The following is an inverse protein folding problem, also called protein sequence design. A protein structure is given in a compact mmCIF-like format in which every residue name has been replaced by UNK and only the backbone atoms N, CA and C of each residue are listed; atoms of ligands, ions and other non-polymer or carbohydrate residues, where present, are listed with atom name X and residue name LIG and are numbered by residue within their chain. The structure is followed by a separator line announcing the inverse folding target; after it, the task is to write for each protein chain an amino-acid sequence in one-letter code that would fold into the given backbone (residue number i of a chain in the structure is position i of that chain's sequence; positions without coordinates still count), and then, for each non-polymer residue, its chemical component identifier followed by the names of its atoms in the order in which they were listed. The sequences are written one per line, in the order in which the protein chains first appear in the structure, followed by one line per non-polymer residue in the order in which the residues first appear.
data_IF_114495994100
#
_entry.id   IF_114495994100
#
_cell.length_a   1.000
_cell.length_b   1.000
_cell.length_c   1.000
_cell.angle_alpha   90.00
_cell.angle_beta   90.00
_cell.angle_gamma   90.00
#
_symmetry.space_group_name_H-M   'P 1'
#
loop_
_entity.id
_entity.type
_entity.pdbx_description
1 polymer ?
#
# COMPACT_ATOMS: atom_id res chain seq x y z
N UNK A 1 21.65 -43.58 16.99
CA UNK A 1 22.11 -42.10 16.56
C UNK A 1 22.00 -41.97 15.41
N UNK A 2 20.74 -41.21 14.94
CA UNK A 2 20.42 -40.28 13.40
C UNK A 2 21.08 -38.96 13.45
N UNK A 3 22.20 -39.11 12.86
CA UNK A 3 22.89 -37.96 12.16
C UNK A 3 21.56 -37.02 11.07
N UNK A 4 21.14 -35.90 11.83
CA UNK A 4 20.56 -35.13 11.09
C UNK A 4 21.50 -34.14 10.01
N UNK A 5 21.57 -34.70 8.65
CA UNK A 5 22.07 -33.81 7.78
C UNK A 5 21.67 -33.09 7.95
N UNK A 6 22.19 -31.85 7.78
CA UNK A 6 22.84 -30.71 7.60
C UNK A 6 22.11 -30.24 6.76
N UNK A 7 20.86 -29.37 6.02
CA UNK A 7 20.51 -29.06 4.76
C UNK A 7 21.77 -27.80 4.22
N UNK A 8 22.55 -29.30 3.19
CA UNK A 8 23.65 -27.94 2.53
C UNK A 8 22.61 -26.58 1.51
N UNK A 9 23.20 -25.98 2.24
CA UNK A 9 22.61 -24.45 1.49
C UNK A 9 22.85 -24.25 -0.29
N UNK A 10 22.32 -25.14 -0.85
CA UNK A 10 22.16 -25.50 -2.59
C UNK A 10 22.46 -24.15 -2.93
N UNK A 11 23.39 -23.69 -4.24
CA UNK A 11 23.88 -22.80 -4.60
C UNK A 11 22.90 -21.72 -4.82
N UNK A 12 23.09 -20.90 -5.05
CA UNK A 12 22.26 -19.32 -4.71
C UNK A 12 22.15 -19.04 -6.44
N UNK A 13 20.81 -19.84 -6.24
CA UNK A 13 20.16 -19.12 -7.72
C UNK A 13 20.32 -17.38 -7.50
N UNK A 14 20.49 -16.50 -8.96
CA UNK A 14 20.37 -15.33 -8.93
C UNK A 14 18.74 -15.00 -8.44
N UNK A 15 18.62 -13.59 -8.09
CA UNK A 15 17.11 -13.59 -7.49
C UNK A 15 16.14 -12.87 -8.69
N UNK A 16 15.80 -14.02 -8.75
CA UNK A 16 14.59 -13.81 -9.78
C UNK A 16 13.60 -12.13 -9.47
N UNK A 17 13.47 -11.96 -8.30
CA UNK A 17 13.11 -10.95 -8.43
C UNK A 17 13.67 -9.81 -8.37
N UNK A 18 15.23 -9.26 -8.47
CA UNK A 18 15.83 -8.39 -8.65
C UNK A 18 16.49 -8.55 -9.82
N UNK A 19 15.95 -9.56 -10.53
CA UNK A 19 16.26 -9.29 -12.04
C UNK A 19 15.05 -8.57 -12.89
N UNK A 20 13.79 -9.55 -12.49
CA UNK A 20 12.54 -8.55 -12.55
C UNK A 20 12.43 -7.16 -12.23
N UNK A 21 12.61 -6.94 -11.15
CA UNK A 21 12.99 -5.54 -10.93
C UNK A 21 13.71 -4.43 -11.64
N UNK A 22 14.99 -5.02 -11.80
CA UNK A 22 16.02 -4.75 -12.87
C UNK A 22 15.59 -3.99 -13.73
N UNK A 23 14.58 -5.23 -14.62
CA UNK A 23 14.01 -5.01 -16.01
C UNK A 23 12.95 -3.95 -16.40
N UNK A 24 12.10 -4.39 -15.40
CA UNK A 24 11.38 -3.61 -15.29
C UNK A 24 11.48 -1.99 -15.02
N UNK A 25 12.24 -1.75 -14.61
CA UNK A 25 12.95 -0.32 -14.02
C UNK A 25 13.48 0.11 -14.78
N UNK A 26 14.42 -0.69 -15.57
CA UNK A 26 15.23 -0.15 -16.49
C UNK A 26 14.27 0.10 -17.94
N UNK A 27 13.31 -0.46 -17.88
CA UNK A 27 12.44 -0.32 -19.60
C UNK A 27 11.74 1.13 -18.88
N UNK A 28 11.20 1.27 -17.64
CA UNK A 28 10.40 2.30 -17.15
C UNK A 28 12.06 3.54 -17.83
N UNK A 29 12.79 2.91 -17.09
CA UNK A 29 13.91 4.33 -17.16
C UNK A 29 14.55 5.21 -18.25
N UNK A 30 14.36 3.94 -19.30
CA UNK A 30 14.94 4.50 -21.02
C UNK A 30 13.55 4.84 -21.35
N UNK A 31 12.32 4.35 -21.38
CA UNK A 31 10.86 5.32 -21.49
C UNK A 31 10.94 6.95 -20.89
N UNK A 32 11.33 7.04 -19.82
CA UNK A 32 11.44 8.92 -19.25
C UNK A 32 12.90 8.71 -19.43
N UNK A 33 13.74 8.45 -19.94
CA UNK A 33 15.08 9.01 -21.26
C UNK A 33 14.68 9.60 -22.32
N UNK A 34 13.91 8.36 -23.54
CA UNK A 34 13.22 9.23 -24.03
C UNK A 34 12.65 10.40 -24.19
N UNK A 35 11.42 10.48 -23.11
CA UNK A 35 10.42 11.59 -22.71
C UNK A 35 11.51 12.57 -22.31
N UNK A 36 12.39 12.71 -21.67
CA UNK A 36 13.40 13.86 -21.94
C UNK A 36 14.29 14.15 -23.29
N UNK A 37 14.77 13.34 -24.29
CA UNK A 37 14.90 13.78 -25.16
C UNK A 37 14.09 14.26 -26.17
N UNK A 38 13.21 13.43 -26.52
CA UNK A 38 11.80 14.30 -27.39
C UNK A 38 11.18 14.97 -27.04
N UNK A 39 10.77 15.56 -25.72
CA UNK A 39 10.01 16.62 -24.92
C UNK A 39 8.64 16.03 -25.08
N UNK A 40 8.59 14.62 -25.23
CA UNK A 40 7.15 14.26 -24.89
C UNK A 40 6.79 14.34 -23.98
N UNK A 41 5.91 15.33 -23.50
CA UNK A 41 5.70 15.55 -21.56
C UNK A 41 5.52 14.24 -20.78
N UNK A 42 5.85 14.30 -19.43
CA UNK A 42 5.76 13.30 -18.46
C UNK A 42 4.59 13.62 -17.85
N UNK A 43 3.67 12.17 -17.74
CA UNK A 43 2.33 12.71 -17.08
C UNK A 43 2.40 12.91 -15.10
N UNK A 44 4.23 12.35 -14.85
CA UNK A 44 3.59 13.03 -13.47
C UNK A 44 4.42 14.66 -12.89
N UNK A 45 3.96 14.61 -11.92
CA UNK A 45 4.19 15.97 -11.65
C UNK A 45 3.95 17.05 -11.81
N UNK A 46 3.94 18.49 -12.08
CA UNK A 46 3.12 19.79 -12.96
C UNK A 46 2.12 19.28 -13.59
N UNK A 47 2.54 18.28 -14.53
CA UNK A 47 1.91 17.93 -15.55
C UNK A 47 0.63 17.29 -15.46
N UNK A 48 0.63 16.58 -14.31
CA UNK A 48 -1.00 15.42 -14.12
C UNK A 48 -2.24 15.92 -13.88
N UNK A 49 -2.94 15.79 -15.06
CA UNK A 49 -4.21 16.27 -15.18
C UNK A 49 -4.82 15.39 -14.05
N UNK A 50 -5.73 16.04 -13.14
CA UNK A 50 -6.55 16.21 -12.33
C UNK A 50 -5.40 15.45 -11.08
N UNK A 51 -4.01 15.70 -10.67
CA UNK A 51 -3.76 15.90 -9.44
C UNK A 51 -4.19 16.78 -8.50
N UNK A 52 -4.35 16.07 -7.40
CA UNK A 52 -5.69 17.25 -6.64
C UNK A 52 -5.34 18.11 -5.74
N UNK A 53 -3.91 19.00 -5.98
CA UNK A 53 -3.36 19.77 -5.34
C UNK A 53 -2.47 18.99 -4.32
N UNK A 54 -2.86 17.98 -4.23
CA UNK A 54 -2.49 17.00 -2.94
C UNK A 54 -0.81 16.35 -3.18
N UNK A 55 -0.45 15.83 -4.24
CA UNK A 55 0.94 14.94 -4.34
C UNK A 55 1.95 15.96 -4.29
N UNK A 56 2.71 15.03 -3.98
CA UNK A 56 4.07 15.50 -3.53
C UNK A 56 4.67 16.01 -4.36
N UNK A 57 4.37 15.41 -5.67
CA UNK A 57 5.54 15.69 -6.86
C UNK A 57 4.85 17.02 -7.62
N UNK A 58 4.26 17.89 -7.12
CA UNK A 58 3.10 18.97 -7.53
C UNK A 58 4.42 20.28 -7.66
N UNK A 59 5.74 19.75 -6.82
CA UNK A 59 6.61 20.49 -6.82
C UNK A 59 7.63 20.58 -7.48
N UNK A 60 7.50 19.60 -8.40
CA UNK A 60 8.63 19.60 -9.84
C UNK A 60 8.33 20.12 -11.20
N UNK A 61 8.55 21.04 -11.78
CA UNK A 61 8.69 21.80 -13.03
C UNK A 61 8.76 19.95 -13.95
N UNK A 62 7.46 20.60 -14.91
CA UNK A 62 7.44 19.63 -16.21
C UNK A 62 8.85 19.29 -16.73
N UNK A 63 9.80 20.35 -17.02
CA UNK A 63 10.75 19.91 -17.76
C UNK A 63 12.13 19.22 -16.53
N UNK A 64 11.78 19.05 -15.41
CA UNK A 64 12.47 18.50 -14.96
C UNK A 64 11.81 16.62 -14.27
N UNK A 65 10.87 16.87 -14.35
CA UNK A 65 10.03 15.17 -14.38
C UNK A 65 10.83 13.92 -15.14
N UNK A 66 10.89 14.07 -16.54
CA UNK A 66 11.39 12.98 -17.17
C UNK A 66 12.61 12.72 -16.64
N UNK A 67 13.81 13.72 -16.99
CA UNK A 67 14.69 13.43 -16.58
C UNK A 67 15.43 13.04 -14.93
N UNK A 68 15.05 13.42 -14.18
CA UNK A 68 14.83 12.96 -12.30
C UNK A 68 14.47 11.59 -12.24
N UNK A 69 13.39 11.31 -12.78
CA UNK A 69 13.01 9.66 -13.04
C UNK A 69 13.39 9.12 -13.95
N UNK A 70 14.00 9.21 -14.94
CA UNK A 70 15.20 8.82 -15.91
C UNK A 70 16.53 8.57 -14.96
N UNK A 71 16.72 9.01 -14.40
CA UNK A 71 18.38 8.37 -13.70
C UNK A 71 18.00 7.61 -11.93
N UNK A 72 16.81 7.81 -12.02
CA UNK A 72 16.28 7.51 -10.61
C UNK A 72 15.98 5.87 -10.94
N UNK A 73 15.01 6.01 -11.66
CA UNK A 73 15.23 4.51 -12.66
C UNK A 73 16.28 3.43 -13.06
N UNK A 74 16.92 4.15 -13.79
CA UNK A 74 18.22 3.81 -14.06
C UNK A 74 19.11 3.15 -12.93
N UNK A 75 19.01 4.00 -12.04
CA UNK A 75 20.09 3.99 -10.92
C UNK A 75 19.05 3.09 -10.19
N UNK A 76 18.54 2.75 -9.63
CA UNK A 76 17.68 1.47 -9.04
C UNK A 76 17.87 0.26 -9.63
N UNK A 77 17.72 0.40 -11.24
CA UNK A 77 18.02 -0.89 -12.23
C UNK A 77 19.21 -1.40 -11.77
N UNK A 78 20.39 -0.52 -11.98
CA UNK A 78 21.73 -1.05 -11.75
C UNK A 78 21.70 -1.45 -9.99
N UNK A 79 21.19 -1.24 -9.34
CA UNK A 79 20.89 -1.22 -7.97
C UNK A 79 20.23 -2.80 -7.73
N UNK A 80 19.46 -3.05 -7.95
CA UNK A 80 18.70 -4.23 -8.38
C UNK A 80 19.72 -5.28 -8.97
N UNK A 81 20.08 -5.10 -10.12
CA UNK A 81 21.34 -5.75 -10.95
C UNK A 81 22.20 -6.44 -9.85
N UNK A 82 22.95 -5.31 -9.37
CA UNK A 82 24.02 -5.64 -8.00
C UNK A 82 23.30 -6.35 -7.17
N UNK A 83 21.90 -6.42 -6.44
CA UNK A 83 21.84 -7.65 -5.89
C UNK A 83 21.29 -8.76 -5.81
N UNK A 84 21.60 -9.25 -7.71
CA UNK A 84 21.06 -9.97 -8.06
C UNK A 84 22.46 -11.04 -8.18
N UNK A 85 23.56 -10.58 -7.85
CA UNK A 85 24.45 -11.41 -8.12
C UNK A 85 24.70 -12.00 -6.73
N UNK A 86 25.99 -13.31 -6.39
CA UNK A 86 25.96 -13.79 -5.70
C UNK A 86 26.71 -12.87 -4.45
N UNK A 87 26.48 -13.17 -3.49
CA UNK A 87 26.89 -12.07 -2.41
C UNK A 87 28.44 -12.36 -1.93
N UNK A 88 29.33 -13.13 -2.63
CA UNK A 88 30.57 -13.92 -2.58
C UNK A 88 31.48 -11.89 -3.00
N UNK A 89 31.50 -11.23 -1.88
CA UNK A 89 32.61 -9.90 -1.45
C UNK A 89 31.51 -8.49 -1.91
N UNK A 90 30.78 -8.64 -1.99
CA UNK A 90 29.88 -7.19 -1.93
C UNK A 90 30.32 -6.59 -0.74
N UNK A 91 31.02 -5.71 -0.65
CA UNK A 91 31.84 -5.56 0.26
C UNK A 91 30.58 -4.97 1.61
N UNK A 92 31.16 -4.74 2.68
CA UNK A 92 30.72 -4.00 3.67
C UNK A 92 30.13 -2.61 3.74
N UNK A 93 30.99 -1.65 3.20
CA UNK A 93 31.05 -0.67 2.77
C UNK A 93 29.31 -0.47 1.42
N UNK A 94 29.19 -1.50 0.52
CA UNK A 94 28.25 -1.22 0.14
C UNK A 94 26.70 -1.82 0.21
N UNK A 95 26.70 -1.67 1.58
CA UNK A 95 25.67 -2.64 2.21
C UNK A 95 24.65 -1.51 2.01
N UNK A 96 24.70 -0.13 2.90
CA UNK A 96 24.02 0.51 3.05
C UNK A 96 23.50 1.18 2.37
N UNK A 97 24.29 1.97 1.11
CA UNK A 97 23.99 2.81 0.18
C UNK A 97 22.84 1.97 -0.70
N UNK A 98 23.37 0.45 -0.92
CA UNK A 98 21.92 -0.38 -1.71
C UNK A 98 20.71 -0.10 -0.99
N UNK A 99 20.82 -0.72 0.12
CA UNK A 99 19.30 -0.77 1.12
C UNK A 99 18.69 0.74 1.08
N UNK A 100 19.69 1.94 1.22
CA UNK A 100 18.94 3.31 1.23
C UNK A 100 17.92 3.95 0.12
N UNK A 101 19.32 3.64 -1.04
CA UNK A 101 18.95 3.81 -2.53
C UNK A 101 17.98 2.68 -2.87
N UNK A 102 17.90 1.68 -2.33
CA UNK A 102 16.73 0.84 -2.99
C UNK A 102 14.77 0.40 -2.20
N UNK A 103 15.22 1.22 -0.80
CA UNK A 103 14.18 1.19 0.08
C UNK A 103 13.34 2.92 -0.21
N UNK A 104 14.37 3.55 -0.42
CA UNK A 104 13.76 5.10 -1.02
C UNK A 104 13.31 4.92 -2.20
N UNK A 105 13.54 4.52 -3.18
CA UNK A 105 13.20 4.34 -4.88
C UNK A 105 12.01 3.42 -4.41
N UNK A 106 12.18 2.86 -3.62
CA UNK A 106 10.63 1.64 -3.24
C UNK A 106 9.64 2.37 -3.16
N UNK A 107 9.61 3.35 -1.78
CA UNK A 107 9.00 3.95 -1.10
C UNK A 107 8.46 4.95 -1.82
N UNK A 108 9.56 5.57 -2.98
CA UNK A 108 8.92 6.92 -3.97
C UNK A 108 7.82 5.64 -4.66
N UNK A 109 8.51 5.33 -5.13
CA UNK A 109 7.40 4.38 -6.52
C UNK A 109 5.94 3.68 -5.99
N UNK A 110 6.49 3.00 -4.50
CA UNK A 110 4.81 2.56 -4.38
C UNK A 110 3.74 3.24 -3.66
N UNK A 111 4.73 4.44 -3.02
CA UNK A 111 3.68 5.45 -1.76
C UNK A 111 3.52 6.69 -2.35
N UNK A 112 4.85 7.55 -3.09
CA UNK A 112 4.66 8.87 -3.57
C UNK A 112 3.99 8.89 -4.89
N UNK A 113 4.57 8.58 -5.64
CA UNK A 113 3.85 8.68 -6.97
C UNK A 113 2.21 7.91 -7.19
N UNK A 114 1.73 7.12 -6.68
CA UNK A 114 0.45 6.69 -6.76
C UNK A 114 -0.44 7.82 -6.25
N UNK A 115 0.01 8.63 -5.20
CA UNK A 115 -0.85 9.70 -4.37
C UNK A 115 -2.17 9.46 -3.91
N UNK A 116 -2.95 10.24 -3.27
CA UNK A 116 -4.46 10.02 -3.03
C UNK A 116 -4.98 9.52 -3.45
N UNK A 117 -4.70 9.44 -4.98
CA UNK A 117 -5.96 9.59 -5.92
C UNK A 117 -6.28 7.67 -6.33
N UNK A 118 -5.33 7.20 -6.05
CA UNK A 118 -5.14 5.51 -5.92
C UNK A 118 -6.34 4.88 -4.58
N UNK A 119 -6.05 6.40 -3.87
CA UNK A 119 -7.14 5.78 -2.67
C UNK A 119 -8.88 5.79 -2.91
N UNK A 120 -9.04 7.45 -4.10
CA UNK A 120 -10.20 7.58 -3.94
C UNK A 120 -10.34 6.41 -5.58
N UNK A 121 -9.82 6.21 -6.33
CA UNK A 121 -10.16 5.02 -7.13
C UNK A 121 -10.56 3.55 -6.14
N UNK A 122 -10.22 3.41 -5.19
CA UNK A 122 -10.21 2.03 -4.31
C UNK A 122 -11.54 2.52 -3.80
N UNK A 123 -11.74 3.36 -3.41
CA UNK A 123 -12.90 3.97 -2.87
C UNK A 123 -14.15 4.04 -4.04
N UNK A 124 -14.01 4.61 -4.83
CA UNK A 124 -15.39 4.68 -5.63
C UNK A 124 -14.83 3.44 -6.77
N UNK A 125 -14.07 2.71 -6.95
CA UNK A 125 -14.08 1.33 -7.82
C UNK A 125 -15.41 0.36 -7.64
N UNK A 126 -15.82 0.26 -6.24
CA UNK A 126 -17.23 -0.57 -6.43
C UNK A 126 -18.40 0.00 -7.61
N UNK A 127 -18.63 1.37 -6.93
CA UNK A 127 -19.76 2.02 -7.73
C UNK A 127 -19.38 2.63 -9.19
N UNK A 128 -18.20 2.25 -9.57
CA UNK A 128 -18.15 2.61 -10.91
C UNK A 128 -17.83 1.10 -11.60
N UNK A 129 -17.64 0.62 -10.93
CA UNK A 129 -17.66 -1.24 -11.82
C UNK A 129 -18.94 -2.03 -12.31
N UNK A 130 -20.01 -1.66 -10.78
CA UNK A 130 -21.08 -2.08 -11.01
C UNK A 130 -22.02 -1.52 -11.26
N UNK A 131 -21.84 0.21 -11.39
CA UNK A 131 -22.64 1.03 -11.79
C UNK A 131 -22.41 0.99 -13.60
N UNK A 132 -21.23 0.68 -13.84
CA UNK A 132 -21.09 1.19 -15.31
C UNK A 132 -22.20 0.18 -16.44
N UNK A 133 -22.65 -1.29 -16.36
CA UNK A 133 -23.30 -2.07 -17.11
C UNK A 133 -25.05 -0.95 -16.95
N UNK A 134 -25.07 -0.39 -15.72
CA UNK A 134 -26.20 0.80 -16.27
C UNK A 134 -25.89 1.75 -16.54
N UNK A 135 -25.24 2.58 -17.22
CA UNK A 135 -24.33 3.61 -17.20
C UNK A 135 -24.61 4.42 -15.68
N UNK A 136 -24.22 4.43 -15.23
CA UNK A 136 -23.99 4.93 -13.80
C UNK A 136 -22.94 4.77 -13.27
N UNK A 137 -22.27 6.05 -12.81
CA UNK A 137 -22.64 7.15 -12.54
C UNK A 137 -22.23 7.61 -14.44
N UNK A 138 -22.83 8.32 -14.47
CA UNK A 138 -22.03 9.86 -15.77
C UNK A 138 -21.19 10.33 -15.63
N UNK A 139 -19.91 9.22 -15.64
CA UNK A 139 -18.76 9.90 -15.94
C UNK A 139 -17.85 9.46 -17.39
N UNK A 140 -16.87 10.43 -17.78
CA UNK A 140 -16.17 9.72 -18.57
C UNK A 140 -15.52 8.66 -18.12
N UNK A 141 -15.18 7.62 -18.81
CA UNK A 141 -14.32 6.67 -18.36
C UNK A 141 -12.70 6.83 -19.09
N UNK A 142 -12.53 7.26 -20.13
CA UNK A 142 -11.36 7.83 -20.61
C UNK A 142 -10.36 8.83 -19.48
N UNK A 143 -11.16 9.86 -19.01
CA UNK A 143 -10.78 10.80 -17.57
C UNK A 143 -9.81 9.78 -16.62
N UNK A 144 -10.86 8.73 -16.08
CA UNK A 144 -10.83 7.97 -15.04
C UNK A 144 -9.14 6.68 -15.37
N UNK A 145 -9.75 6.16 -16.56
CA UNK A 145 -8.12 5.82 -16.92
C UNK A 145 -7.19 6.27 -18.12
N UNK A 146 -6.63 7.06 -17.75
CA UNK A 146 -5.73 7.85 -17.96
C UNK A 146 -4.33 7.26 -18.23
N UNK A 147 -3.90 7.89 -19.14
CA UNK A 147 -2.17 7.78 -19.27
C UNK A 147 -1.99 7.78 -17.84
N UNK A 148 -1.74 8.77 -17.08
CA UNK A 148 -1.08 9.10 -15.54
C UNK A 148 -1.50 7.69 -14.92
N UNK A 149 -2.63 7.50 -15.30
CA UNK A 149 -2.90 6.41 -14.28
C UNK A 149 -2.43 4.80 -14.75
N UNK A 150 -2.28 4.74 -15.59
CA UNK A 150 -1.39 3.77 -16.20
C UNK A 150 0.35 4.04 -15.68
N UNK A 151 0.56 4.67 -15.63
CA UNK A 151 2.26 5.33 -14.93
C UNK A 151 2.02 5.07 -13.88
N UNK A 152 0.96 5.72 -12.81
CA UNK A 152 1.46 5.79 -11.63
C UNK A 152 1.20 3.96 -11.15
N UNK A 153 0.21 2.66 -12.02
CA UNK A 153 -0.06 1.52 -11.59
C UNK A 153 1.48 0.62 -11.93
N UNK A 154 2.38 1.43 -12.79
CA UNK A 154 3.26 0.77 -13.26
C UNK A 154 4.62 1.02 -12.37
N UNK A 155 4.38 2.28 -11.41
CA UNK A 155 5.55 2.46 -10.80
C UNK A 155 4.97 1.67 -9.24
N UNK A 156 4.44 1.94 -9.10
CA UNK A 156 3.61 0.63 -7.64
C UNK A 156 4.22 -0.37 -8.05
N UNK A 157 3.46 -1.18 -9.16
CA UNK A 157 4.44 -2.60 -9.36
C UNK A 157 6.11 -2.69 -9.49
N UNK A 158 6.68 -1.71 -9.93
CA UNK A 158 8.15 -1.45 -9.90
C UNK A 158 8.32 -1.08 -8.54
N UNK A 159 7.83 -0.21 -7.59
CA UNK A 159 8.14 -0.06 -6.39
C UNK A 159 7.83 -1.67 -5.67
N UNK A 160 6.97 -1.98 -5.76
CA UNK A 160 7.01 -3.95 -5.19
C UNK A 160 7.97 -4.64 -5.39
N UNK A 161 8.01 -4.82 -6.78
CA UNK A 161 9.23 -5.47 -7.20
C UNK A 161 10.63 -5.46 -6.60
N UNK A 162 10.94 -3.90 -6.32
CA UNK A 162 12.25 -3.82 -6.04
C UNK A 162 12.13 -3.79 -4.24
N UNK A 163 11.03 -2.99 -3.84
CA UNK A 163 11.05 -3.80 -2.37
C UNK A 163 11.04 -5.05 -1.79
N UNK A 164 10.49 -5.73 -2.88
CA UNK A 164 10.46 -7.76 -2.62
C UNK A 164 12.25 -8.11 -2.79
N UNK A 165 12.73 -7.33 -4.14
CA UNK A 165 14.20 -7.89 -4.24
C UNK A 165 15.60 -7.18 -3.14
N UNK A 166 15.18 -6.08 -2.76
CA UNK A 166 15.44 -5.12 -1.44
C UNK A 166 15.24 -6.08 -0.29
N UNK A 167 14.05 -6.35 -0.15
CA UNK A 167 13.92 -7.13 1.30
C UNK A 167 14.58 -8.83 1.49
N UNK A 168 14.55 -9.13 -0.07
CA UNK A 168 15.32 -10.53 -0.46
C UNK A 168 16.79 -10.66 0.01
N UNK A 169 17.48 -9.10 -0.58
CA UNK A 169 18.72 -9.36 -0.48
C UNK A 169 19.06 -8.80 0.90
N UNK A 170 18.20 -7.92 1.71
CA UNK A 170 18.81 -7.73 3.32
C UNK A 170 18.64 -8.82 4.24
N UNK A 171 17.69 -9.41 3.84
CA UNK A 171 17.47 -11.09 4.62
C UNK A 171 18.97 -11.92 4.25
N UNK A 172 19.52 -12.34 3.00
CA UNK A 172 20.63 -12.61 2.71
C UNK A 172 21.76 -12.21 3.15
N UNK A 173 21.93 -10.95 2.80
CA UNK A 173 23.11 -10.14 3.66
C UNK A 173 23.33 -10.47 5.14
N UNK A 174 22.05 -10.36 5.97
CA UNK A 174 21.78 -10.43 7.25
C UNK A 174 22.15 -11.84 7.75
N UNK A 175 22.31 -12.83 6.79
CA UNK A 175 22.15 -14.30 7.16
C UNK A 175 20.73 -15.09 7.87
N UNK A 176 19.41 -13.98 7.22
CA UNK A 176 18.80 -14.94 7.38
C UNK A 176 18.20 -15.45 6.09
N UNK A 177 17.06 -16.15 6.14
CA UNK A 177 16.06 -16.85 5.44
C UNK A 177 15.58 -16.18 4.48
N UNK A 178 16.18 -16.08 3.11
CA UNK A 178 15.68 -14.87 2.01
C UNK A 178 14.06 -14.99 2.12
N UNK A 179 13.85 -16.68 2.18
CA UNK A 179 11.86 -16.49 2.29
C UNK A 179 11.22 -16.07 3.41
N UNK A 180 11.71 -16.28 4.59
CA UNK A 180 10.64 -16.43 5.62
C UNK A 180 11.56 -15.09 6.63
N UNK A 181 12.43 -15.13 6.48
CA UNK A 181 13.39 -13.26 6.96
C UNK A 181 13.83 -14.41 8.26
N UNK A 182 13.81 -15.56 8.82
CA UNK A 182 13.86 -16.65 9.98
C UNK A 182 15.38 -16.47 9.95
N UNK A 183 16.14 -16.25 11.43
CA UNK A 183 17.88 -16.15 11.52
C UNK A 183 17.83 -17.84 12.55
N UNK A 184 17.01 -17.84 13.11
CA UNK A 184 17.20 -18.76 14.09
C UNK A 184 16.95 -18.57 15.40
N UNK A 185 17.92 -18.12 15.88
CA UNK A 185 18.63 -18.08 17.89
C UNK A 185 18.37 -16.33 17.57
N UNK A 186 18.29 -15.87 16.62
CA UNK A 186 18.40 -14.49 16.45
C UNK A 186 16.98 -13.78 15.89
N UNK A 187 15.67 -14.57 15.80
CA UNK A 187 14.47 -14.57 15.41
C UNK A 187 13.79 -13.63 16.71
N UNK A 188 13.55 -11.94 16.00
CA UNK A 188 12.81 -10.95 17.14
C UNK A 188 11.53 -11.45 18.18
N UNK A 189 11.74 -11.08 19.21
CA UNK A 189 10.67 -11.46 20.17
C UNK A 189 9.40 -11.04 19.74
N UNK A 190 9.62 -10.21 18.96
CA UNK A 190 8.01 -9.25 18.56
C UNK A 190 7.33 -9.85 17.49
N UNK A 191 7.98 -10.84 17.17
CA UNK A 191 7.75 -11.26 15.74
C UNK A 191 7.25 -12.81 15.82
N UNK A 192 7.19 -13.27 17.46
CA UNK A 192 6.63 -14.71 17.61
C UNK A 192 4.98 -14.33 17.60
N UNK A 193 4.08 -15.80 17.44
CA UNK A 193 3.10 -15.71 17.12
C UNK A 193 2.32 -15.32 18.46
N UNK A 194 2.81 -15.52 19.65
CA UNK A 194 2.24 -14.68 20.89
C UNK A 194 2.24 -12.97 21.26
N UNK A 195 3.35 -12.36 20.68
CA UNK A 195 3.89 -11.30 20.89
C UNK A 195 3.10 -10.39 19.66
N UNK A 196 2.91 -10.88 18.42
CA UNK A 196 2.46 -10.24 17.82
C UNK A 196 1.00 -10.57 17.49
N UNK A 197 -0.34 -11.38 18.28
CA UNK A 197 -1.45 -11.39 18.92
C UNK A 197 -1.48 -10.09 19.57
N UNK A 198 -0.68 -9.98 20.65
CA UNK A 198 -0.62 -8.98 21.71
C UNK A 198 -0.81 -7.61 20.65
N UNK A 199 -0.03 -7.37 19.68
CA UNK A 199 0.58 -5.63 19.43
C UNK A 199 -0.40 -5.86 17.95
N UNK A 200 -0.61 -6.37 17.64
CA UNK A 200 -1.50 -6.69 16.54
C UNK A 200 -2.68 -6.44 16.67
N UNK A 201 -3.63 -7.25 17.88
CA UNK A 201 -4.95 -6.63 18.54
C UNK A 201 -4.92 -4.92 18.22
N UNK A 202 -4.22 -4.56 18.81
CA UNK A 202 -4.64 -2.77 18.85
C UNK A 202 -4.45 -2.38 17.66
N UNK A 203 -3.23 -3.24 16.77
CA UNK A 203 -3.27 -2.01 15.20
C UNK A 203 -4.43 -2.42 14.72
N UNK A 204 -4.86 -3.47 14.78
CA UNK A 204 -6.33 -3.62 13.68
C UNK A 204 -7.58 -2.88 14.55
N UNK A 205 -7.63 -2.90 16.37
CA UNK A 205 -8.77 -1.96 16.49
C UNK A 205 -8.48 -0.34 16.13
N UNK A 206 -7.58 -0.06 15.95
CA UNK A 206 -6.84 0.87 15.48
C UNK A 206 -7.08 1.80 13.88
N UNK A 207 -6.96 0.28 12.93
CA UNK A 207 -7.04 0.41 11.99
C UNK A 207 -8.48 0.14 11.35
N UNK A 208 -9.48 -0.41 12.63
CA UNK A 208 -11.00 -0.47 12.38
C UNK A 208 -11.46 0.62 12.65
N UNK A 209 -11.08 1.18 13.58
CA UNK A 209 -11.70 2.83 14.56
C UNK A 209 -11.92 3.80 13.36
N UNK A 210 -10.79 4.34 13.24
CA UNK A 210 -10.38 5.17 11.68
C UNK A 210 -11.45 5.20 10.95
N UNK A 211 -11.64 4.36 9.87
CA UNK A 211 -13.01 3.99 8.93
C UNK A 211 -13.88 4.24 9.59
N UNK A 212 -14.53 3.42 10.83
CA UNK A 212 -15.80 3.46 11.38
C UNK A 212 -15.91 4.66 11.73
N UNK A 213 -15.58 5.59 12.48
CA UNK A 213 -15.57 7.12 13.26
C UNK A 213 -16.36 7.77 11.39
N UNK A 214 -15.31 7.62 10.71
CA UNK A 214 -15.69 8.88 9.14
C UNK A 214 -17.35 7.76 8.92
N UNK A 215 -17.17 6.45 8.50
CA UNK A 215 -18.83 6.20 8.66
C UNK A 215 -19.68 6.47 9.05
N UNK A 216 -19.57 6.74 10.69
CA UNK A 216 -20.71 7.06 11.57
C UNK A 216 -20.96 8.66 11.26
N UNK A 217 -20.06 9.42 10.73
CA UNK A 217 -19.98 11.16 10.25
C UNK A 217 -21.00 10.86 9.34
N UNK A 218 -20.85 10.48 8.17
CA UNK A 218 -21.06 10.16 6.97
C UNK A 218 -22.94 9.41 7.25
N UNK A 219 -23.21 8.30 8.13
CA UNK A 219 -24.57 8.04 8.15
C UNK A 219 -25.26 8.93 9.34
N UNK A 220 -24.74 9.77 9.99
CA UNK A 220 -25.38 10.52 10.77
C UNK A 220 -25.78 11.90 9.70
N UNK A 221 -25.30 12.29 8.97
CA UNK A 221 -25.43 13.27 7.79
C UNK A 221 -26.79 12.68 6.97
N UNK A 222 -26.68 11.37 6.70
CA UNK A 222 -27.62 10.51 5.61
C UNK A 222 -28.88 10.33 6.36
N UNK A 223 -29.05 10.26 7.89
CA UNK A 223 -30.06 11.01 8.65
C UNK A 223 -30.68 12.04 9.22
N UNK A 224 -29.96 13.00 7.75
CA UNK A 224 -30.33 14.48 8.34
C UNK A 224 -30.17 14.98 9.86
N UNK A 225 -29.04 14.74 10.28
CA UNK A 225 -27.90 15.63 11.39
C UNK A 225 -26.82 16.15 10.93
N UNK A 226 -26.96 17.15 11.35
CA UNK A 226 -25.92 18.06 10.72
C UNK A 226 -24.36 17.96 12.07
N UNK A 227 -23.70 16.57 12.12
CA UNK A 227 -23.09 16.19 12.72
C UNK A 227 -21.86 17.01 12.32
N UNK A 228 -21.51 17.97 12.90
CA UNK A 228 -20.04 18.73 12.83
C UNK A 228 -19.98 18.91 11.63
N UNK A 229 -20.95 19.59 11.18
CA UNK A 229 -21.09 20.67 9.41
C UNK A 229 -22.35 21.37 9.83
N UNK A 230 -22.33 22.55 8.85
CA UNK A 230 -23.52 23.45 9.21
C UNK A 230 -24.97 22.99 8.75
N UNK A 231 -26.08 23.49 9.15
CA UNK A 231 -27.18 22.95 8.75
C UNK A 231 -27.58 23.32 6.77
N UNK A 232 -26.78 24.13 6.45
CA UNK A 232 -27.17 24.69 5.34
C UNK A 232 -26.16 24.11 4.50
N UNK A 233 -24.65 23.40 4.71
CA UNK A 233 -23.64 22.30 3.88
C UNK A 233 -24.92 21.25 3.71
N UNK A 234 -25.38 20.72 5.19
CA UNK A 234 -25.94 19.52 5.25
C UNK A 234 -27.39 19.39 4.36
N UNK A 235 -28.28 20.34 3.91
CA UNK A 235 -28.99 21.01 2.96
C UNK A 235 -28.89 20.88 1.47
N UNK A 236 -27.34 21.63 1.06
CA UNK A 236 -26.28 21.38 -0.21
C UNK A 236 -26.46 20.04 -0.46
N UNK A 237 -25.73 19.29 0.40
CA UNK A 237 -25.75 17.68 0.46
C UNK A 237 -26.59 17.33 -0.16
N UNK A 238 -27.71 17.16 0.60
CA UNK A 238 -28.91 16.69 0.17
C UNK A 238 -29.33 17.27 -1.81
N UNK A 239 -29.69 18.58 -1.83
CA UNK A 239 -30.11 18.77 -2.86
C UNK A 239 -29.25 18.43 -4.41
N UNK A 240 -27.93 18.50 -3.87
CA UNK A 240 -27.23 17.98 -5.41
C UNK A 240 -26.91 16.48 -4.91
N UNK A 241 -27.78 15.38 -4.10
CA UNK A 241 -27.54 14.55 -3.77
C UNK A 241 -26.47 13.55 -3.54
N UNK A 242 -25.23 14.70 -3.03
CA UNK A 242 -23.43 13.64 -2.95
C UNK A 242 -23.97 13.26 -1.51
N UNK A 243 -25.22 13.61 -0.61
CA UNK A 243 -25.32 12.99 0.90
C UNK A 243 -25.60 11.00 0.19
N UNK A 244 -25.95 10.60 -0.80
CA UNK A 244 -26.25 9.15 -1.22
C UNK A 244 -24.68 8.54 -1.81
N UNK A 245 -23.43 9.65 -2.40
CA UNK A 245 -22.19 9.15 -2.48
C UNK A 245 -21.41 9.02 -1.35
N UNK A 246 -21.57 10.00 -0.42
CA UNK A 246 -21.18 9.62 1.15
C UNK A 246 -21.57 8.38 1.90
N UNK A 247 -22.70 8.08 1.54
CA UNK A 247 -23.40 7.07 2.72
C UNK A 247 -22.88 6.08 1.56
N UNK A 248 -23.09 5.82 0.64
CA UNK A 248 -22.20 4.57 0.05
C UNK A 248 -21.00 4.01 0.20
N UNK A 249 -20.19 5.36 0.04
CA UNK A 249 -18.58 5.29 0.80
C UNK A 249 -18.53 4.98 2.40
N UNK A 250 -19.65 5.22 2.95
CA UNK A 250 -19.74 5.07 4.65
C UNK A 250 -19.73 3.93 4.66
N UNK A 251 -20.66 2.92 3.79
CA UNK A 251 -21.25 1.79 4.06
C UNK A 251 -19.90 0.45 3.49
N UNK A 252 -19.16 1.10 2.42
CA UNK A 252 -17.72 0.38 2.09
C UNK A 252 -16.63 0.54 3.39
N UNK A 253 -16.86 1.85 3.73
CA UNK A 253 -15.58 2.00 5.11
C UNK A 253 -16.11 1.32 6.06
N UNK A 254 -17.63 1.16 6.55
CA UNK A 254 -18.20 0.40 7.48
C UNK A 254 -17.89 -1.20 7.36
N UNK A 255 -18.00 -1.96 6.48
CA UNK A 255 -17.42 -3.38 6.01
C UNK A 255 -16.14 -3.18 5.90
N UNK A 256 -15.25 -2.60 5.48
CA UNK A 256 -13.42 -2.52 5.40
C UNK A 256 -13.62 -2.74 6.81
N UNK A 257 -14.09 -2.00 7.92
CA UNK A 257 -13.70 -1.33 9.49
C UNK A 257 -13.60 -3.18 9.93
N UNK A 258 -15.46 -3.59 9.66
CA UNK A 258 -15.40 -5.11 10.16
C UNK A 258 -14.60 -6.03 9.84
N UNK A 259 -14.13 -6.27 8.79
CA UNK A 259 -13.24 -6.63 7.59
C UNK A 259 -12.11 -6.54 8.16
N UNK A 260 -11.87 -5.72 8.96
CA UNK A 260 -10.10 -5.42 9.53
C UNK A 260 -10.31 -6.18 10.73
N UNK A 261 -11.04 -6.12 11.69
CA UNK A 261 -11.39 -6.73 12.82
C UNK A 261 -11.42 -8.36 12.60
N UNK A 262 -11.30 -9.05 11.27
CA UNK A 262 -11.18 -9.96 10.89
C UNK A 262 -9.61 -10.55 11.29
N UNK A 263 -9.09 -9.62 11.24
CA UNK A 263 -7.26 -10.23 11.44
C UNK A 263 -7.06 -10.38 12.63
N UNK A 264 -7.82 -10.09 13.62
CA UNK A 264 -7.66 -10.39 14.88
C UNK A 264 -8.77 -11.55 15.28
N UNK A 265 -9.89 -11.81 15.29
CA UNK A 265 -11.11 -12.27 15.37
C UNK A 265 -10.91 -14.16 14.41
N UNK A 266 -11.75 -14.74 15.17
CA UNK A 266 -11.48 -16.17 15.14
C UNK A 266 -12.03 -16.51 13.02
N UNK A 267 -13.48 -15.12 12.86
CA UNK A 267 -14.17 -15.40 11.50
C UNK A 267 -12.98 -15.18 10.28
N UNK A 268 -12.32 -14.38 11.21
CA UNK A 268 -10.80 -14.18 9.60
C UNK A 268 -9.90 -15.46 9.78
N UNK A 269 -10.11 -16.09 10.51
CA UNK A 269 -9.38 -17.28 10.52
C UNK A 269 -9.49 -18.68 10.43
N UNK A 270 -10.94 -18.85 10.66
CA UNK A 270 -11.77 -19.89 9.76
C UNK A 270 -12.89 -19.57 9.45
N UNK A 271 -13.56 -19.65 8.47
CA UNK A 271 -14.57 -18.89 7.55
C UNK A 271 -15.89 -19.41 8.30
N UNK A 272 -16.39 -18.77 8.99
CA UNK A 272 -18.64 -18.45 9.29
C UNK A 272 -18.91 -19.96 9.01
N UNK A 273 -19.73 -20.20 9.68
CA UNK A 273 -20.92 -21.21 9.14
C UNK A 273 -21.74 -21.31 8.58
N UNK A 274 -22.18 -19.97 8.44
CA UNK A 274 -22.90 -19.62 7.41
C UNK A 274 -22.56 -19.65 5.75
N UNK A 275 -21.56 -19.22 5.59
CA UNK A 275 -20.48 -19.32 4.54
C UNK A 275 -21.33 -20.78 3.16
N UNK A 276 -22.10 -20.91 2.80
CA UNK A 276 -22.38 -22.31 2.08
C UNK A 276 -20.93 -22.62 1.33
N UNK A 277 -20.07 -23.80 1.43
CA UNK A 277 -19.44 -24.14 0.31
C UNK A 277 -17.64 -23.73 1.08
N UNK A 278 -17.79 -22.78 2.04
CA UNK A 278 -16.90 -22.47 3.14
C UNK A 278 -16.31 -22.49 4.56
N UNK A 279 -18.03 -22.78 5.12
CA UNK A 279 -18.13 -23.32 6.05
C UNK A 279 -16.93 -24.08 6.96
N UNK A 280 -16.64 -23.53 8.16
CA UNK A 280 -14.93 -24.18 8.40
C UNK A 280 -13.86 -24.05 7.76
N UNK A 281 -13.36 -24.09 6.62
CA UNK A 281 -12.34 -24.08 6.48
C UNK A 281 -11.63 -22.80 6.17
N UNK A 282 -10.16 -23.11 6.43
CA UNK A 282 -9.38 -22.33 7.09
C UNK A 282 -8.87 -21.23 6.17
N UNK A 283 -8.93 -20.06 6.16
CA UNK A 283 -8.78 -18.33 5.64
C UNK A 283 -7.09 -18.67 5.07
N UNK A 284 -7.15 -18.38 3.95
CA UNK A 284 -5.95 -18.55 3.35
C UNK A 284 -5.15 -17.26 3.53
N UNK A 285 -4.20 -17.17 4.31
CA UNK A 285 -3.38 -16.12 4.59
C UNK A 285 -3.32 -14.84 3.78
N UNK A 286 -3.01 -14.72 2.87
CA UNK A 286 -3.00 -14.46 0.91
C UNK A 286 -4.33 -13.42 1.05
N UNK A 287 -4.96 -14.43 0.85
CA UNK A 287 -6.63 -13.72 0.94
C UNK A 287 -7.22 -12.44 1.81
N UNK A 288 -6.43 -12.60 3.20
CA UNK A 288 -6.48 -11.16 4.48
C UNK A 288 -5.45 -10.64 3.97
N UNK A 289 -4.17 -10.48 3.66
CA UNK A 289 -2.82 -9.84 4.03
C UNK A 289 -2.80 -8.95 2.76
N UNK A 290 -3.42 -9.82 1.65
CA UNK A 290 -3.04 -9.04 0.38
C UNK A 290 -4.08 -7.86 0.12
N UNK A 291 -5.22 -7.78 0.25
CA UNK A 291 -6.24 -6.68 0.39
C UNK A 291 -5.95 -5.63 1.40
N UNK A 292 -5.81 -6.34 2.79
CA UNK A 292 -5.09 -5.24 3.22
C UNK A 292 -3.52 -4.60 3.36
N UNK A 293 -2.95 -4.45 2.80
CA UNK A 293 -1.75 -4.44 2.24
C UNK A 293 -2.23 -3.01 1.37
N UNK A 294 -2.87 -3.83 0.10
CA UNK A 294 -3.14 -2.34 -1.10
C UNK A 294 -3.72 -1.55 0.03
N UNK A 295 -4.85 -1.77 0.57
CA UNK A 295 -5.37 -0.66 1.11
C UNK A 295 -4.44 -0.04 2.56
N UNK A 296 -3.94 -0.58 3.09
CA UNK A 296 -1.96 0.38 3.75
C UNK A 296 -1.31 1.31 3.07
N UNK A 297 -1.14 0.43 1.99
CA UNK A 297 -0.37 1.36 0.72
C UNK A 297 -1.00 2.26 0.62
N UNK A 298 -2.59 2.36 -0.03
CA UNK A 298 -3.03 3.69 -0.61
C UNK A 298 -3.43 4.36 0.20
N UNK A 299 -3.98 3.74 1.27
CA UNK A 299 -4.12 5.11 2.68
C UNK A 299 -2.70 5.90 3.40
N UNK A 300 -1.77 5.31 3.15
CA UNK A 300 -0.36 5.91 3.25
C UNK A 300 0.05 6.65 2.60
N UNK A 301 -0.31 6.30 1.14
CA UNK A 301 0.24 7.38 -0.49
C UNK A 301 -1.06 8.75 0.11
N UNK A 302 -1.90 8.31 0.64
CA UNK A 302 -3.56 9.08 0.26
C UNK A 302 -2.71 10.56 1.53
N UNK A 303 -2.64 9.83 2.80
CA UNK A 303 -1.90 10.21 3.75
C UNK A 303 -0.80 11.57 3.83
N UNK A 304 0.54 11.07 2.83
CA UNK A 304 1.91 12.02 2.28
C UNK A 304 0.79 13.12 1.42
N UNK A 305 0.34 12.72 0.94
CA UNK A 305 -0.58 13.63 0.07
C UNK A 305 -0.73 14.92 0.98
N UNK A 306 -1.84 14.25 2.03
CA UNK A 306 -3.24 15.33 2.70
C UNK A 306 -1.54 16.16 3.47
N UNK A 307 -0.42 15.60 4.12
CA UNK A 307 -0.36 16.00 5.51
C UNK A 307 0.96 17.04 4.61
N UNK A 308 0.92 16.49 3.26
CA UNK A 308 1.88 17.69 2.16
C UNK A 308 1.22 19.33 2.08
N UNK A 309 -0.09 19.04 1.64
CA UNK A 309 -0.93 20.09 1.59
C UNK A 309 -1.32 21.45 2.80
N UNK A 310 -1.08 22.64 2.72
CA UNK A 310 -1.36 23.32 3.20
C UNK A 310 -3.19 23.35 4.24
N UNK A 311 -4.09 22.94 3.04
CA UNK A 311 -5.43 22.83 3.70
C UNK A 311 -5.67 21.80 4.57
N UNK A 312 -4.64 20.38 4.87
CA UNK A 312 -4.69 19.32 5.50
C UNK A 312 -4.55 20.28 7.10
N UNK A 313 -3.23 21.23 6.79
CA UNK A 313 -3.16 21.66 8.39
C UNK A 313 -4.09 23.01 8.64
N UNK A 314 -4.88 23.63 8.10
CA UNK A 314 -6.17 24.25 8.38
C UNK A 314 -7.11 23.43 8.81
N UNK A 315 -7.52 22.25 7.86
CA UNK A 315 -8.42 21.65 8.71
C UNK A 315 -8.27 21.32 10.28
N UNK A 316 -6.86 21.19 10.59
CA UNK A 316 -6.67 21.15 12.37
C UNK A 316 -6.98 22.28 13.24
N UNK A 317 -6.99 23.48 12.66
CA UNK A 317 -7.62 24.77 13.30
C UNK A 317 -8.79 24.96 13.54
N UNK A 318 -9.60 24.19 12.18
CA UNK A 318 -10.92 24.25 12.45
C UNK A 318 -11.56 22.90 12.70
N UNK A 319 -11.03 22.21 13.54
CA UNK A 319 -11.38 20.62 14.21
C UNK A 319 -12.96 20.47 14.33
N UNK A 320 -13.85 19.95 13.22
CA UNK A 320 -15.19 19.42 13.46
C UNK A 320 -15.19 18.00 13.59
N UNK A 321 -16.35 17.47 14.26
CA UNK A 321 -16.53 16.10 13.96
C UNK A 321 -16.98 15.70 12.86
N UNK A 322 -17.07 16.36 11.94
CA UNK A 322 -16.98 15.96 10.01
C UNK A 322 -15.53 15.71 9.48
N UNK A 323 -14.52 16.70 10.02
CA UNK A 323 -12.98 16.65 9.69
C UNK A 323 -12.33 16.03 10.10
N UNK A 324 -12.09 15.72 12.10
CA UNK A 324 -11.55 14.90 12.76
C UNK A 324 -11.12 13.79 11.78
N UNK A 325 -11.90 12.72 11.20
CA UNK A 325 -11.62 11.20 11.31
C UNK A 325 -10.74 11.29 9.63
N UNK A 326 -10.79 12.65 8.95
CA UNK A 326 -9.52 12.84 7.99
C UNK A 326 -8.10 12.47 8.68
N UNK A 327 -7.72 13.53 10.06
CA UNK A 327 -6.75 13.57 10.65
C UNK A 327 -6.00 12.27 10.85
N UNK A 328 -6.87 11.18 10.87
CA UNK A 328 -6.33 10.18 11.46
C UNK A 328 -6.45 8.92 10.62
N UNK A 329 -6.44 9.67 8.97
CA UNK A 329 -5.58 8.61 7.88
C UNK A 329 -4.22 8.05 8.06
N UNK A 330 -3.31 8.84 8.13
CA UNK A 330 -2.21 8.32 8.64
C UNK A 330 -1.97 7.21 9.48
N UNK A 331 -2.45 7.61 10.41
CA UNK A 331 -2.55 6.27 11.22
C UNK A 331 -2.82 5.54 11.29
N UNK A 332 -4.08 5.52 10.65
CA UNK A 332 -4.86 4.29 9.41
C UNK A 332 -4.10 3.42 8.69
N UNK A 333 -3.44 4.19 8.30
CA UNK A 333 -2.00 3.45 6.85
C UNK A 333 -1.64 2.12 7.87
N UNK A 334 -0.56 3.03 8.63
CA UNK A 334 0.23 2.26 9.40
C UNK A 334 -0.47 1.39 10.38
N UNK A 335 -1.20 1.71 10.74
CA UNK A 335 -1.87 0.65 11.77
C UNK A 335 -2.27 -0.66 11.11
N UNK A 336 -3.04 -0.47 9.92
CA UNK A 336 -3.40 -1.53 9.38
C UNK A 336 -2.51 -2.08 8.72
N UNK A 337 -1.42 -1.80 8.02
CA UNK A 337 -0.24 -2.55 7.78
C UNK A 337 0.56 -3.31 8.77
N UNK A 338 0.76 -2.76 9.98
CA UNK A 338 0.79 -3.54 11.25
C UNK A 338 -0.06 -4.69 11.33
N UNK A 339 -1.32 -4.29 11.37
CA UNK A 339 -2.25 -5.47 11.54
C UNK A 339 -2.35 -6.65 10.66
N UNK A 340 -2.03 -6.40 9.25
CA UNK A 340 -1.52 -7.68 7.62
C UNK A 340 -0.46 -8.27 8.38
N UNK A 341 0.46 -7.37 8.72
CA UNK A 341 1.83 -7.92 9.67
C UNK A 341 1.73 -8.67 10.63
N UNK A 342 1.24 -8.38 11.22
CA UNK A 342 0.36 -9.39 12.33
C UNK A 342 0.18 -10.50 12.17
N UNK A 343 -1.14 -10.44 11.31
CA UNK A 343 -2.05 -11.42 11.11
C UNK A 343 -1.10 -12.80 10.04
N UNK A 344 -0.40 -11.98 9.44
CA UNK A 344 1.01 -12.69 8.76
C UNK A 344 1.41 -14.04 9.74
N UNK A 345 2.46 -13.13 10.74
CA UNK A 345 3.35 -13.63 11.83
C UNK A 345 2.83 -14.70 12.48
N UNK A 346 1.28 -14.26 12.96
CA UNK A 346 0.17 -15.42 13.77
C UNK A 346 0.16 -16.86 13.10
N UNK A 347 0.07 -16.17 11.42
CA UNK A 347 -0.19 -17.54 10.96
C UNK A 347 0.53 -17.82 10.08
N UNK A 348 2.11 -18.12 9.78
CA UNK A 348 2.70 -18.57 8.86
C UNK A 348 3.61 -19.65 9.88
N UNK A 349 3.18 -20.35 9.00
CA UNK A 349 3.70 -22.12 9.50
C UNK A 349 5.27 -22.15 9.34
N UNK A 350 5.97 -23.43 9.52
CA UNK A 350 6.69 -23.81 8.85
C UNK A 350 7.27 -23.49 7.49
N UNK A 351 8.80 -22.87 7.66
CA UNK A 351 9.14 -22.26 6.59
C UNK A 351 9.66 -23.64 5.35
N UNK A 352 9.27 -23.96 3.83
CA UNK A 352 9.47 -25.05 3.06
C UNK A 352 10.70 -24.69 2.80
N UNK A 353 11.65 -23.43 2.84
CA UNK A 353 12.83 -23.23 2.52
C UNK A 353 13.81 -23.35 3.95
N UNK A 354 13.56 -23.52 4.91
CA UNK A 354 14.73 -23.77 5.90
C UNK A 354 14.44 -24.57 7.17
N UNK A 355 12.80 -25.35 6.80
CA UNK A 355 12.48 -25.88 8.15
C UNK A 355 11.88 -25.21 9.15
N UNK A 356 12.12 -24.29 9.19
CA UNK A 356 11.49 -23.55 10.92
C UNK A 356 10.63 -22.29 11.18
N UNK A 357 9.67 -23.45 12.21
CA UNK A 357 8.42 -22.52 12.14
C UNK A 357 8.14 -21.96 13.43
#
# INVERSE_FOLDING_TARGET
MTTRTEPTLTAARPGRLALLAAGWLGLWGVLALIATITGAGYPLGANNPGGSGTTLLRLIPVGLGPPLFAVLLLAAAGAAFVMSRPTAGTASGWRVPLLSLGWAVAFVLAVVVPDAWVLVLLGYAPILLLGAPFGWPDVNYADVFSWALFVKFAALVGGLLLGAAVLAWQRRTAGACARCGRAGDGDAAWTTPAAAARWGRWAAYVAAAVPACYALTRFAWAAGVPFGISAEMLAELQDTGAIWAGAGLAAFAMVGAILTLGLVQRWGERFPRWMVGLAGRRVPVRLAVVPAAVVAVAVTAASLGYLSSPNFWALTGALSMGTAPIVFFPAWGVALGAAAYAYHLRRRGACGRCGRG
#
